data_IF_799221257280
#
_entry.id   IF_799221257280
#
_cell.length_a   1.000
_cell.length_b   1.000
_cell.length_c   1.000
_cell.angle_alpha   90.00
_cell.angle_beta   90.00
_cell.angle_gamma   90.00
#
_symmetry.space_group_name_H-M   'P 1'
#
loop_
_entity.id
_entity.type
_entity.pdbx_description
1 polymer ?
#
# COMPACT_ATOMS: atom_id res chain seq x y z
N UNK A 1 -8.49 1.53 0.72
CA UNK A 1 -8.61 1.31 -1.42
C UNK A 1 -7.76 0.61 -1.55
N UNK A 2 -7.66 -0.16 -2.36
CA UNK A 2 -6.24 -0.48 -3.43
C UNK A 2 -6.38 -0.36 -4.73
N UNK A 3 -5.23 0.06 -5.36
CA UNK A 3 -5.21 0.52 -6.41
C UNK A 3 -4.12 -0.70 -7.36
N UNK A 4 -4.44 -1.73 -8.50
CA UNK A 4 -3.55 -2.23 -8.93
C UNK A 4 -3.32 -2.28 -9.87
N UNK A 5 -1.46 -2.23 -10.49
CA UNK A 5 -1.22 -1.75 -11.46
C UNK A 5 -0.66 -3.48 -11.90
N UNK A 6 -1.17 -3.72 -13.27
CA UNK A 6 0.04 -4.34 -14.52
C UNK A 6 1.27 -3.49 -14.51
N UNK A 7 2.00 -4.30 -14.51
CA UNK A 7 3.90 -3.66 -14.81
C UNK A 7 3.75 -3.61 -16.35
N UNK A 8 4.54 -2.79 -16.56
CA UNK A 8 4.74 -2.72 -17.84
C UNK A 8 6.68 -3.05 -17.49
N UNK A 9 7.56 -3.59 -18.82
CA UNK A 9 8.61 -4.21 -18.86
C UNK A 9 9.84 -3.11 -18.20
N UNK A 10 9.52 -1.98 -17.81
CA UNK A 10 10.09 -0.68 -17.45
C UNK A 10 9.21 -0.16 -16.50
N UNK A 11 9.10 -0.92 -15.38
CA UNK A 11 7.86 -0.51 -14.27
C UNK A 11 9.33 -0.08 -12.92
N UNK A 12 8.91 0.78 -12.52
CA UNK A 12 9.80 1.46 -11.00
C UNK A 12 8.98 1.82 -10.04
N UNK A 13 8.23 0.48 -9.30
CA UNK A 13 7.21 0.45 -7.51
C UNK A 13 7.67 1.76 -7.38
N UNK A 14 9.00 2.26 -7.12
CA UNK A 14 9.08 3.36 -5.92
C UNK A 14 8.86 4.89 -6.90
N UNK A 15 9.20 4.75 -8.03
CA UNK A 15 8.94 5.93 -9.11
C UNK A 15 7.26 6.43 -9.52
N UNK A 16 6.57 5.46 -9.61
CA UNK A 16 4.99 5.34 -9.61
C UNK A 16 4.38 5.42 -7.96
N UNK A 17 4.81 4.85 -6.85
CA UNK A 17 4.65 5.28 -5.62
C UNK A 17 5.08 6.82 -5.27
N UNK A 18 5.90 7.74 -5.75
CA UNK A 18 6.39 8.66 -5.07
C UNK A 18 5.62 9.56 -6.02
N UNK A 19 5.33 9.36 -7.09
CA UNK A 19 4.11 10.08 -8.26
C UNK A 19 3.14 10.38 -7.59
N UNK A 20 2.35 9.15 -7.10
CA UNK A 20 0.84 8.71 -6.53
C UNK A 20 0.80 9.65 -5.37
N UNK A 21 2.05 9.54 -4.24
CA UNK A 21 1.66 10.36 -3.18
C UNK A 21 1.69 11.92 -3.08
N UNK A 22 1.84 12.51 -3.87
CA UNK A 22 1.45 13.65 -4.19
C UNK A 22 -0.41 14.27 -4.10
N UNK A 23 -1.10 13.19 -4.69
CA UNK A 23 -2.08 12.91 -4.34
C UNK A 23 -2.76 12.21 -3.12
N UNK A 24 -1.69 10.86 -2.91
CA UNK A 24 -2.23 10.08 -1.97
C UNK A 24 -1.46 9.80 -0.39
N UNK A 25 -0.96 10.68 -0.18
CA UNK A 25 -0.27 10.36 1.15
C UNK A 25 0.39 9.58 1.92
N UNK A 26 -0.94 8.61 2.33
CA UNK A 26 -0.93 7.60 3.10
C UNK A 26 -0.53 6.32 2.23
N UNK A 27 0.15 6.28 0.99
CA UNK A 27 -0.27 5.17 0.01
C UNK A 27 0.95 4.32 0.43
N UNK A 28 0.76 3.14 0.65
CA UNK A 28 1.72 2.13 1.21
C UNK A 28 1.73 0.84 -0.25
N UNK A 29 2.95 0.30 -0.53
CA UNK A 29 3.10 -0.98 -1.37
C UNK A 29 2.67 -1.78 -0.27
N UNK A 30 1.56 -2.85 -0.60
CA UNK A 30 0.68 -4.13 -0.29
C UNK A 30 1.49 -4.90 -1.08
N UNK A 31 1.74 -5.00 -2.12
CA UNK A 31 2.30 -6.14 -2.82
C UNK A 31 3.12 -6.08 -3.97
N UNK A 32 4.19 -6.70 -4.24
CA UNK A 32 5.28 -6.10 -5.07
C UNK A 32 5.65 -7.22 -5.61
N UNK A 33 5.26 -8.29 -6.52
CA UNK A 33 5.77 -9.14 -7.07
C UNK A 33 6.17 -8.90 -8.56
N UNK A 34 7.38 -9.86 -8.72
CA UNK A 34 8.52 -10.02 -9.86
C UNK A 34 7.54 -10.55 -10.99
N UNK A 35 7.17 -9.83 -12.12
CA UNK A 35 6.24 -10.68 -12.95
C UNK A 35 4.91 -10.46 -12.68
N UNK A 36 4.25 -9.85 -11.98
CA UNK A 36 2.98 -9.60 -11.51
C UNK A 36 3.17 -8.24 -11.21
N UNK A 37 1.18 -8.06 -10.77
CA UNK A 37 1.07 -6.66 -10.34
C UNK A 37 1.55 -6.41 -9.43
N UNK A 38 1.08 -4.68 -9.01
CA UNK A 38 1.75 -4.49 -8.03
C UNK A 38 0.46 -3.87 -7.32
N UNK A 39 0.50 -3.73 -5.61
CA UNK A 39 -1.03 -3.78 -5.34
C UNK A 39 -0.61 -2.15 -4.10
N UNK A 40 -0.97 -1.23 -4.26
CA UNK A 40 -0.95 0.10 -3.73
C UNK A 40 -2.04 0.18 -2.59
N UNK A 41 -2.34 0.13 -1.53
CA UNK A 41 -3.28 0.86 -0.54
C UNK A 41 -2.98 1.97 -0.21
N UNK A 42 -4.13 2.64 0.36
CA UNK A 42 -4.18 4.00 0.47
C UNK A 42 -5.32 4.11 1.66
N UNK A 43 -5.64 4.51 3.03
CA UNK A 43 -6.85 4.78 3.41
C UNK A 43 -7.74 6.24 3.43
N UNK A 44 -7.33 6.66 2.50
CA UNK A 44 -8.17 8.30 1.75
C UNK A 44 -9.29 7.39 1.22
N UNK A 45 -10.39 7.87 2.03
CA UNK A 45 -12.25 7.74 0.51
C UNK A 45 -11.94 8.52 -0.65
N UNK A 46 -12.87 8.07 -1.51
CA UNK A 46 -12.50 8.82 -2.71
C UNK A 46 -12.78 10.27 -2.73
N UNK A 47 -11.79 10.99 -3.19
CA UNK A 47 -12.22 12.90 -3.03
C UNK A 47 -11.41 13.35 -4.39
N UNK A 48 -11.65 14.44 -4.25
CA UNK A 48 -11.02 15.32 -6.01
C UNK A 48 -9.89 14.58 -5.47
N UNK A 49 -8.66 14.56 -4.93
CA UNK A 49 -7.55 14.67 -5.04
C UNK A 49 -7.34 12.71 -5.66
N UNK A 50 -7.81 11.83 -5.03
CA UNK A 50 -8.25 10.31 -5.45
C UNK A 50 -8.63 10.02 -7.12
N UNK A 51 -9.31 11.36 -7.48
CA UNK A 51 -9.78 10.93 -9.05
C UNK A 51 -8.53 11.73 -9.38
N UNK A 52 -7.88 12.65 -9.23
CA UNK A 52 -6.60 13.28 -9.73
C UNK A 52 -5.55 12.05 -9.69
N UNK A 53 -5.04 11.15 -9.05
CA UNK A 53 -4.58 10.10 -8.88
C UNK A 53 -4.62 9.35 -9.98
N UNK A 54 -5.79 8.90 -10.19
CA UNK A 54 -6.20 8.01 -11.44
C UNK A 54 -6.35 9.04 -13.01
N UNK A 55 -6.67 9.90 -12.60
CA UNK A 55 -6.21 10.40 -14.14
C UNK A 55 -4.81 10.84 -14.56
N UNK A 56 -3.92 10.26 -13.39
CA UNK A 56 -2.37 10.22 -13.43
C UNK A 56 -1.82 9.31 -13.90
N UNK A 57 -2.37 7.98 -13.60
CA UNK A 57 -2.31 6.84 -13.70
C UNK A 57 -2.87 6.59 -15.23
N UNK A 58 -4.01 7.13 -15.71
CA UNK A 58 -4.32 7.18 -17.32
C UNK A 58 -3.38 7.76 -18.27
N UNK A 59 -2.63 8.90 -17.81
CA UNK A 59 -1.80 9.50 -18.22
C UNK A 59 -0.53 8.38 -18.19
N UNK A 60 0.14 8.15 -17.20
CA UNK A 60 0.88 6.75 -17.52
C UNK A 60 0.70 5.94 -18.44
N UNK A 61 -0.25 5.33 -18.42
CA UNK A 61 -0.74 4.02 -19.20
C UNK A 61 -0.41 4.57 -20.97
N UNK A 62 -0.87 6.09 -20.63
CA UNK A 62 -0.70 6.50 -22.24
C UNK A 62 0.35 6.61 -22.68
N UNK A 63 1.57 6.94 -21.77
CA UNK A 63 3.30 7.10 -21.80
C UNK A 63 3.36 5.37 -22.21
N UNK A 64 2.67 4.65 -21.80
CA UNK A 64 3.36 3.34 -21.88
C UNK A 64 4.29 2.68 -20.58
N UNK A 65 4.29 3.51 -19.68
CA UNK A 65 4.43 3.86 -18.15
C UNK A 65 4.24 2.09 -17.70
N UNK A 66 2.79 2.06 -17.45
CA UNK A 66 1.98 1.07 -17.13
C UNK A 66 1.22 0.27 -18.19
N UNK A 67 0.69 -0.65 -17.54
CA UNK A 67 0.38 -1.55 -18.81
C UNK A 67 -1.19 -1.07 -18.55
N UNK A 68 -1.89 -1.45 -17.50
CA UNK A 68 -3.01 -0.94 -17.13
C UNK A 68 -3.12 -0.89 -15.35
N UNK A 69 -4.15 -0.53 -14.93
CA UNK A 69 -4.49 -0.52 -13.58
C UNK A 69 -6.08 -0.58 -13.20
N UNK A 70 -6.50 -0.81 -12.15
CA UNK A 70 -7.55 -1.13 -11.52
C UNK A 70 -7.85 -0.40 -10.28
N UNK A 71 -8.97 -0.69 -9.22
CA UNK A 71 -9.72 0.20 -8.24
C UNK A 71 -11.01 -0.98 -7.48
N UNK A 72 -10.10 -1.14 -5.96
CA UNK A 72 -10.91 -2.39 -5.41
C UNK A 72 -11.00 -1.31 -4.21
N UNK A 73 -12.51 -1.53 -3.56
CA UNK A 73 -12.52 -1.08 -2.06
C UNK A 73 -11.94 -2.17 -1.27
N UNK A 74 -11.32 -1.87 -0.17
CA UNK A 74 -10.66 -2.74 1.17
C UNK A 74 -12.66 -3.19 1.57
N UNK A 75 -12.49 -4.21 1.96
CA UNK A 75 -13.38 -4.89 2.86
C UNK A 75 -13.32 -4.40 4.30
N UNK A 76 -14.33 -5.44 5.08
CA UNK A 76 -14.08 -4.90 6.30
C UNK A 76 -13.14 -6.11 6.97
N UNK A 77 -13.33 -7.34 6.00
CA UNK A 77 -12.18 -8.16 6.25
C UNK A 77 -10.64 -8.01 6.29
N UNK A 78 -10.42 -7.31 4.93
CA UNK A 78 -8.95 -6.78 4.92
C UNK A 78 -8.92 -5.39 6.66
N UNK A 79 -9.49 -5.29 6.41
CA UNK A 79 -9.14 -4.06 7.79
C UNK A 79 -9.32 -4.68 9.19
N UNK A 80 -10.09 -5.99 9.38
CA UNK A 80 -10.10 -6.47 10.39
C UNK A 80 -8.57 -7.25 10.75
N UNK A 81 -8.23 -7.99 9.90
CA UNK A 81 -7.03 -8.36 9.99
C UNK A 81 -5.69 -7.96 9.71
N UNK A 82 -6.34 -6.40 9.28
CA UNK A 82 -4.63 -5.31 9.72
C UNK A 82 -5.34 -5.38 11.18
N UNK A 83 -5.87 -5.02 11.87
CA UNK A 83 -5.88 -4.54 12.89
C UNK A 83 -5.36 -5.54 14.07
N UNK A 84 -5.67 -6.94 13.75
CA UNK A 84 -5.48 -8.17 14.53
C UNK A 84 -4.11 -8.54 14.12
N UNK A 85 -3.51 -7.91 13.04
CA UNK A 85 -1.56 -8.24 13.20
C UNK A 85 -0.85 -6.89 13.84
N UNK A 86 -1.95 -5.85 13.72
CA UNK A 86 -1.10 -4.29 14.16
C UNK A 86 -0.90 -4.83 15.92
N UNK A 87 -2.13 -5.28 16.15
CA UNK A 87 -2.22 -5.52 17.99
C UNK A 87 -1.26 -6.65 18.60
N UNK A 88 -0.81 -7.34 17.91
CA UNK A 88 0.12 -8.70 17.84
C UNK A 88 1.43 -7.84 18.35
N UNK A 89 2.05 -7.33 17.76
CA UNK A 89 3.77 -6.61 17.34
C UNK A 89 3.71 -5.90 19.09
N UNK A 90 2.62 -5.29 19.37
CA UNK A 90 2.98 -4.16 20.67
C UNK A 90 2.84 -5.03 21.99
N UNK A 91 2.48 -6.31 21.76
CA UNK A 91 2.42 -7.08 23.22
C UNK A 91 3.90 -7.69 23.37
N UNK A 92 4.58 -8.19 22.21
CA UNK A 92 5.81 -8.98 22.51
C UNK A 92 7.15 -8.03 22.75
N UNK A 93 6.95 -6.80 23.07
CA UNK A 93 8.20 -5.52 24.00
C UNK A 93 8.23 -5.82 25.24
N UNK A 94 7.39 -6.36 26.23
CA UNK A 94 7.42 -6.09 27.66
C UNK A 94 8.09 -6.95 28.43
N UNK A 95 9.03 -7.78 28.27
CA UNK A 95 8.96 -8.97 29.01
C UNK A 95 11.10 -9.85 29.11
N UNK A 96 11.44 -9.03 28.75
CA UNK A 96 12.91 -8.99 29.29
C UNK A 96 13.02 -7.91 30.53
N UNK A 97 13.02 -8.13 32.27
CA UNK A 97 13.65 -8.00 33.39
C UNK A 97 13.54 -9.03 33.86
N UNK A 98 14.29 -9.92 34.15
CA UNK A 98 14.35 -10.79 35.25
C UNK A 98 16.03 -10.44 36.55
N UNK A 99 14.88 -10.03 37.17
CA UNK A 99 15.81 -9.52 38.74
C UNK A 99 16.27 -10.70 39.16
N UNK A 100 17.75 -11.12 38.68
CA UNK A 100 17.81 -12.32 40.02
C UNK A 100 18.68 -11.71 41.17
N UNK A 101 17.69 -11.02 42.33
CA UNK A 101 18.58 -10.99 43.95
C UNK A 101 18.11 -12.31 44.39
N UNK A 102 18.52 -13.49 44.31
CA UNK A 102 18.34 -14.60 45.65
C UNK A 102 19.14 -14.40 47.05
N UNK A 103 18.40 -14.25 47.84
CA UNK A 103 18.20 -14.05 49.68
C UNK A 103 19.40 -15.09 49.89
#
# INVERSE_FOLDING_TARGET
YKIIINKQNNFYTNDIKNSLCHYLPELKIEIDIHGGDVVFRTNQQPNKQFVQALHHLETMKQENRIKDYGVQNSTMDDVFLKLTRDTNIENESKSISMNTDIL
#
